data_IF_461044236989
#
_entry.id   IF_461044236989
#
_cell.length_a   1.000
_cell.length_b   1.000
_cell.length_c   1.000
_cell.angle_alpha   90.00
_cell.angle_beta   90.00
_cell.angle_gamma   90.00
#
_symmetry.space_group_name_H-M   'P 1'
#
loop_
_entity.id
_entity.type
_entity.pdbx_description
1 polymer ?
#
# COMPACT_ATOMS: atom_id res chain seq x y z
N UNK A 1 -16.05 2.28 -33.25
CA UNK A 1 -16.11 3.30 -31.94
C UNK A 1 -15.73 2.42 -31.04
N UNK A 2 -14.69 1.87 -30.17
CA UNK A 2 -14.26 1.19 -28.87
C UNK A 2 -14.08 2.47 -27.72
N UNK A 3 -16.02 2.08 -27.09
CA UNK A 3 -14.94 2.21 -25.44
C UNK A 3 -13.99 1.57 -24.79
N UNK A 4 -13.79 2.25 -23.84
CA UNK A 4 -12.21 1.74 -22.96
C UNK A 4 -12.31 2.65 -21.23
N UNK A 5 -13.25 1.55 -20.81
CA UNK A 5 -12.62 1.54 -19.20
C UNK A 5 -11.37 1.70 -18.89
N UNK A 6 -10.83 2.45 -18.17
CA UNK A 6 -9.92 2.84 -17.45
C UNK A 6 -10.01 2.22 -16.00
N UNK A 7 -9.32 1.08 -15.99
CA UNK A 7 -9.20 0.21 -14.84
C UNK A 7 -8.33 0.76 -13.65
N UNK A 8 -8.80 1.02 -12.23
CA UNK A 8 -8.21 2.13 -11.55
C UNK A 8 -7.24 0.47 -10.51
N UNK A 9 -5.85 1.25 -10.72
CA UNK A 9 -5.13 0.72 -9.38
C UNK A 9 -5.13 1.41 -8.29
N UNK A 10 -4.80 0.96 -6.95
CA UNK A 10 -4.82 1.38 -5.72
C UNK A 10 -3.67 1.01 -4.55
N UNK A 11 -3.03 2.13 -4.36
CA UNK A 11 -1.83 1.37 -3.51
C UNK A 11 -1.74 2.73 -1.80
N UNK A 12 -1.92 1.99 -1.04
CA UNK A 12 -2.27 3.06 0.51
C UNK A 12 -0.56 3.03 1.11
N UNK A 13 -0.64 4.04 1.84
CA UNK A 13 0.59 4.06 3.05
C UNK A 13 0.13 4.44 4.25
N UNK A 14 0.31 3.91 5.20
CA UNK A 14 0.41 4.33 6.23
C UNK A 14 1.21 4.98 7.55
N UNK A 15 0.86 5.91 8.44
CA UNK A 15 1.70 7.01 9.27
C UNK A 15 1.32 7.25 10.08
N UNK A 16 2.46 6.32 11.80
CA UNK A 16 1.77 6.39 12.96
C UNK A 16 2.94 7.13 13.73
N UNK A 17 2.60 8.43 14.30
CA UNK A 17 2.33 9.16 15.46
C UNK A 17 3.04 8.32 16.81
N UNK A 18 4.16 8.44 17.49
CA UNK A 18 4.13 7.83 18.79
C UNK A 18 4.21 8.94 20.02
N UNK A 19 3.54 8.61 21.10
CA UNK A 19 3.69 9.50 22.39
C UNK A 19 4.48 8.72 23.81
N UNK A 20 5.65 9.03 24.03
CA UNK A 20 6.20 8.11 25.20
C UNK A 20 5.87 8.74 26.60
N UNK A 21 5.52 7.41 26.98
CA UNK A 21 5.45 7.63 28.53
C UNK A 21 6.17 6.37 29.30
N UNK A 22 6.89 7.00 30.29
CA UNK A 22 7.51 6.34 31.32
C UNK A 22 7.42 5.30 32.25
N UNK A 23 8.41 4.31 32.41
CA UNK A 23 8.40 3.26 33.11
C UNK A 23 8.85 3.09 34.20
N UNK A 24 7.83 1.63 35.13
CA UNK A 24 7.99 1.12 36.40
C UNK A 24 7.69 -0.18 35.94
N UNK A 25 8.69 -1.28 36.53
CA UNK A 25 8.09 -2.73 36.99
C UNK A 25 7.74 -3.17 38.23
N UNK A 26 7.34 -4.25 38.60
CA UNK A 26 7.09 -4.99 37.90
C UNK A 26 5.25 -5.75 38.80
N UNK A 27 4.17 -6.50 38.86
CA UNK A 27 4.20 -7.59 39.30
C UNK A 27 3.43 -8.33 38.04
N UNK A 28 3.79 -9.89 38.67
CA UNK A 28 3.37 -10.63 37.51
C UNK A 28 2.14 -11.17 38.13
N UNK A 29 0.92 -10.92 37.50
CA UNK A 29 -0.16 -11.58 38.05
C UNK A 29 -0.38 -12.61 36.43
N UNK A 30 -0.41 -13.47 35.98
CA UNK A 30 -0.76 -14.90 35.52
C UNK A 30 -2.38 -14.34 35.38
N UNK A 31 -2.20 -13.73 34.08
CA UNK A 31 -3.60 -13.26 33.87
C UNK A 31 -4.05 -14.40 32.56
N UNK A 32 -5.06 -15.23 33.19
CA UNK A 32 -5.64 -16.61 32.28
C UNK A 32 -6.32 -15.86 30.86
N UNK A 33 -5.97 -16.39 29.80
CA UNK A 33 -5.77 -16.41 28.39
C UNK A 33 -7.63 -16.38 28.19
N UNK A 34 -8.06 -15.33 27.94
CA UNK A 34 -9.43 -14.97 27.49
C UNK A 34 -9.51 -15.34 26.01
N UNK A 35 -10.21 -16.44 25.75
CA UNK A 35 -10.04 -16.64 24.13
C UNK A 35 -10.58 -15.18 23.30
N UNK A 36 -9.31 -14.49 23.01
CA UNK A 36 -9.40 -13.62 21.86
C UNK A 36 -10.00 -14.24 20.38
N UNK A 37 -11.42 -14.18 20.56
CA UNK A 37 -12.14 -14.31 19.04
C UNK A 37 -11.99 -13.64 18.09
N UNK A 38 -11.51 -13.71 17.48
CA UNK A 38 -10.96 -13.21 15.88
C UNK A 38 -11.98 -13.50 15.23
N UNK A 39 -12.34 -12.80 14.10
CA UNK A 39 -12.87 -12.80 12.89
C UNK A 39 -11.97 -12.81 10.87
N UNK A 40 -12.26 -14.04 10.36
CA UNK A 40 -12.04 -14.01 8.71
C UNK A 40 -12.92 -14.50 7.95
N UNK A 41 -12.88 -13.79 7.36
CA UNK A 41 -13.33 -14.30 5.70
C UNK A 41 -12.84 -13.55 4.91
N UNK A 42 -13.19 -14.05 3.69
CA UNK A 42 -12.74 -14.14 1.77
C UNK A 42 -13.95 -12.59 1.48
N UNK A 43 -13.05 -12.01 0.70
CA UNK A 43 -13.83 -10.99 -0.24
C UNK A 43 -13.13 -11.34 -1.73
N UNK A 44 -14.25 -11.30 -2.28
CA UNK A 44 -13.93 -12.22 -3.63
C UNK A 44 -14.67 -10.70 -4.85
N UNK A 45 -13.86 -10.24 -5.33
CA UNK A 45 -14.09 -8.67 -6.36
C UNK A 45 -14.15 -9.43 -7.39
N UNK A 46 -14.58 -10.46 -7.75
CA UNK A 46 -14.23 -11.16 -9.33
C UNK A 46 -12.96 -11.40 -9.98
N UNK A 47 -11.91 -10.65 -9.65
CA UNK A 47 -10.48 -10.69 -10.32
C UNK A 47 -9.70 -10.63 -9.51
N UNK A 48 -9.56 -10.20 -8.16
CA UNK A 48 -9.11 -10.73 -6.72
C UNK A 48 -9.97 -11.22 -5.41
N UNK A 49 -8.92 -12.14 -4.96
CA UNK A 49 -9.53 -12.37 -3.96
C UNK A 49 -8.64 -11.95 -2.55
N UNK A 50 -9.50 -11.71 -1.64
CA UNK A 50 -8.46 -11.63 -0.20
C UNK A 50 -9.11 -11.87 1.12
N UNK A 51 -8.08 -12.55 1.74
CA UNK A 51 -8.26 -12.81 3.11
C UNK A 51 -8.62 -11.86 3.89
N UNK A 52 -9.14 -11.80 4.80
CA UNK A 52 -9.03 -11.09 5.77
C UNK A 52 -9.34 -11.63 7.36
N UNK A 53 -8.32 -11.71 8.17
CA UNK A 53 -8.19 -11.77 9.49
C UNK A 53 -8.67 -10.60 10.08
N UNK A 54 -9.50 -10.32 10.88
CA UNK A 54 -9.55 -9.48 12.09
C UNK A 54 -9.74 -9.51 13.39
N UNK A 55 -8.69 -8.87 14.09
CA UNK A 55 -8.13 -9.76 15.56
C UNK A 55 -8.19 -7.98 16.41
N UNK A 56 -8.70 -8.05 17.65
CA UNK A 56 -7.85 -7.31 18.70
C UNK A 56 -6.67 -6.99 18.75
N UNK A 57 -6.16 -5.77 18.95
CA UNK A 57 -4.63 -5.35 19.23
C UNK A 57 -3.71 -6.16 20.33
N UNK A 58 -2.75 -6.59 20.09
CA UNK A 58 -2.09 -7.48 21.54
C UNK A 58 -1.38 -6.17 22.10
N UNK A 59 -1.50 -5.01 22.08
CA UNK A 59 -1.09 -3.70 22.63
C UNK A 59 -2.56 -3.83 24.23
N UNK A 60 -2.46 -4.01 24.76
CA UNK A 60 -3.49 -3.64 25.82
C UNK A 60 -3.73 -2.43 26.30
N UNK A 61 -3.03 -1.74 25.44
CA UNK A 61 -3.31 0.21 26.38
C UNK A 61 -3.84 1.02 25.20
N UNK A 62 -4.77 -0.10 23.97
CA UNK A 62 -5.63 0.51 23.15
C UNK A 62 -6.41 -0.13 23.06
N UNK A 63 -7.56 -0.37 23.47
CA UNK A 63 -8.80 -1.37 22.99
C UNK A 63 -8.87 -1.41 21.60
N UNK A 64 -8.38 -1.40 20.39
CA UNK A 64 -8.24 -0.79 19.14
C UNK A 64 -8.37 -2.32 18.18
N UNK A 65 -8.93 -2.47 17.41
CA UNK A 65 -9.36 -4.02 16.19
C UNK A 65 -8.25 -3.67 15.06
N UNK A 66 -7.71 -4.86 14.64
CA UNK A 66 -7.32 -4.50 13.37
C UNK A 66 -7.72 -5.35 12.28
N UNK A 67 -7.70 -5.49 11.25
CA UNK A 67 -7.26 -5.90 10.18
C UNK A 67 -5.98 -6.26 8.80
N UNK A 68 -6.19 -7.60 9.10
CA UNK A 68 -5.17 -7.92 8.45
C UNK A 68 -5.06 -8.74 7.03
N UNK A 69 -4.77 -8.14 5.96
CA UNK A 69 -4.94 -8.54 4.59
C UNK A 69 -3.85 -9.62 4.26
N UNK A 70 -4.31 -10.74 4.07
CA UNK A 70 -3.05 -11.97 3.86
C UNK A 70 -2.78 -12.07 3.19
N UNK A 71 -2.99 -11.13 1.55
CA UNK A 71 -3.02 -11.34 0.21
C UNK A 71 -2.26 -10.08 -0.16
N UNK A 72 -1.94 -9.18 0.60
CA UNK A 72 -1.05 -7.80 0.45
C UNK A 72 -0.14 -8.00 1.20
N UNK A 73 0.59 -8.50 1.02
CA UNK A 73 2.31 -8.37 1.77
C UNK A 73 1.73 -8.40 3.29
N UNK A 74 0.71 -9.22 3.44
CA UNK A 74 0.30 -9.19 5.54
C UNK A 74 -0.29 -7.48 6.02
N UNK A 75 -0.05 -6.54 5.48
CA UNK A 75 -0.57 -5.21 5.64
C UNK A 75 -1.93 -5.54 6.74
N UNK A 76 -1.46 -4.28 7.66
CA UNK A 76 -2.28 -4.44 9.35
C UNK A 76 -2.62 -2.97 9.60
N UNK A 77 -4.07 -2.76 9.03
CA UNK A 77 -4.73 -1.74 9.40
C UNK A 77 -5.56 -1.74 10.67
N UNK A 78 -5.17 -0.58 11.88
CA UNK A 78 -6.43 -0.38 12.65
C UNK A 78 -7.27 0.02 12.12
N UNK A 79 -8.55 -0.02 12.68
CA UNK A 79 -10.06 -0.44 12.22
C UNK A 79 -10.75 1.05 13.14
N UNK A 80 -10.79 2.01 12.54
CA UNK A 80 -11.83 3.09 13.05
C UNK A 80 -12.44 2.92 13.80
N UNK A 81 -13.30 2.11 13.75
CA UNK A 81 -14.26 1.54 15.08
C UNK A 81 -14.57 -0.12 14.73
N UNK A 82 -15.13 -0.50 15.67
CA UNK A 82 -15.46 -1.99 15.62
C UNK A 82 -16.69 -2.14 16.99
N UNK A 83 -17.40 -2.80 16.23
CA UNK A 83 -18.63 -2.88 17.05
C UNK A 83 -19.16 -4.22 16.30
N UNK A 84 -19.63 -5.07 17.57
CA UNK A 84 -20.60 -5.88 17.53
C UNK A 84 -21.32 -6.11 18.95
N UNK A 85 -22.84 -6.42 18.24
CA UNK A 85 -23.60 -5.67 19.59
C UNK A 85 -24.94 -7.36 19.44
N UNK A 86 -24.30 -8.22 19.06
CA UNK A 86 -25.21 -9.63 18.98
C UNK A 86 -26.05 -9.78 18.22
N UNK A 87 -26.14 -8.39 17.03
CA UNK A 87 -26.85 -8.67 15.74
C UNK A 87 -26.29 -8.43 14.97
N UNK A 88 -25.34 -7.01 15.09
CA UNK A 88 -24.71 -6.83 14.09
C UNK A 88 -23.25 -6.89 14.19
N UNK A 89 -22.35 -7.01 13.09
CA UNK A 89 -21.08 -6.67 13.52
C UNK A 89 -20.89 -5.60 11.79
N UNK A 90 -20.45 -3.99 12.72
CA UNK A 90 -19.75 -3.30 12.07
C UNK A 90 -18.43 -2.74 12.05
N UNK A 91 -17.58 -2.18 11.15
CA UNK A 91 -16.57 -1.30 11.27
C UNK A 91 -15.77 -0.37 10.60
N UNK A 92 -15.28 0.04 10.30
CA UNK A 92 -14.93 1.09 9.21
C UNK A 92 -13.35 1.21 9.81
N UNK A 93 -13.05 1.41 8.44
CA UNK A 93 -11.36 2.13 7.74
C UNK A 93 -11.28 3.51 6.76
N UNK A 94 -11.43 4.29 7.68
CA UNK A 94 -11.41 5.60 7.38
C UNK A 94 -10.80 6.40 6.50
N UNK A 95 -9.52 5.97 6.53
CA UNK A 95 -8.00 5.46 5.58
C UNK A 95 -8.38 5.34 4.07
N UNK A 96 -8.77 4.37 3.98
CA UNK A 96 -9.06 3.31 2.61
C UNK A 96 -10.12 3.49 2.46
N UNK A 97 -11.01 4.25 2.66
CA UNK A 97 -12.77 5.11 2.67
C UNK A 97 -13.29 3.28 2.50
N UNK A 98 -13.12 2.39 3.76
CA UNK A 98 -14.13 1.07 3.41
C UNK A 98 -14.77 1.19 4.70
N UNK A 99 -15.70 0.35 4.97
CA UNK A 99 -16.08 -0.63 5.79
C UNK A 99 -17.30 -1.61 5.50
N UNK A 100 -17.54 -1.90 6.57
CA UNK A 100 -18.30 -3.15 6.77
C UNK A 100 -19.06 -3.29 7.54
N UNK A 101 -20.97 -3.93 7.09
CA UNK A 101 -21.66 -3.82 8.03
C UNK A 101 -22.81 -5.23 7.81
N UNK A 102 -22.34 -6.12 8.65
CA UNK A 102 -23.27 -7.44 8.55
C UNK A 102 -24.52 -8.40 9.50
N UNK A 103 -25.09 -8.95 9.33
CA UNK A 103 -26.16 -9.55 10.31
C UNK A 103 -25.62 -11.03 10.88
N UNK A 104 -25.58 -10.87 11.87
CA UNK A 104 -25.05 -12.28 12.72
C UNK A 104 -26.03 -12.98 12.82
N UNK A 105 -25.84 -14.64 11.87
CA UNK A 105 -26.35 -15.57 12.42
C UNK A 105 -26.88 -15.38 13.83
N UNK A 106 -27.81 -16.92 14.24
CA UNK A 106 -28.23 -16.86 15.65
C UNK A 106 -27.57 -17.67 16.54
N UNK A 107 -26.69 -18.44 16.27
CA UNK A 107 -25.34 -18.86 16.77
C UNK A 107 -24.18 -17.43 17.11
N UNK A 108 -24.36 -16.47 16.36
CA UNK A 108 -23.49 -15.57 16.39
C UNK A 108 -21.61 -15.60 16.24
N UNK A 109 -22.04 -16.82 15.29
CA UNK A 109 -19.99 -16.81 15.19
C UNK A 109 -19.96 -16.86 13.31
N UNK A 110 -20.91 -16.38 12.84
CA UNK A 110 -20.79 -16.10 11.10
C UNK A 110 -21.78 -14.77 11.16
N UNK A 111 -21.13 -13.39 10.48
CA UNK A 111 -21.33 -12.50 10.33
C UNK A 111 -22.02 -12.03 8.54
N UNK A 112 -22.97 -11.89 7.94
CA UNK A 112 -23.01 -11.87 6.86
C UNK A 112 -23.61 -10.37 6.10
N UNK A 113 -22.53 -10.02 5.66
CA UNK A 113 -22.85 -8.59 4.92
C UNK A 113 -22.06 -8.12 3.98
N UNK A 114 -21.96 -6.64 3.89
CA UNK A 114 -21.51 -5.98 2.95
C UNK A 114 -20.26 -5.24 3.02
N UNK A 115 -19.29 -5.40 2.53
CA UNK A 115 -18.20 -4.49 2.18
C UNK A 115 -18.29 -3.27 1.19
N UNK A 116 -18.25 -2.11 1.81
CA UNK A 116 -18.48 -0.61 0.85
C UNK A 116 -17.05 -0.25 0.72
N UNK A 117 -16.53 0.35 -0.29
CA UNK A 117 -15.13 0.81 -0.28
C UNK A 117 -14.95 1.66 -1.60
N UNK A 118 -14.99 2.92 -1.70
CA UNK A 118 -14.70 3.70 -3.22
C UNK A 118 -16.06 3.55 -3.80
N UNK A 119 -17.20 3.38 -3.27
CA UNK A 119 -18.63 3.41 -3.79
C UNK A 119 -19.21 1.93 -4.48
N UNK A 120 -18.36 0.73 -4.05
CA UNK A 120 -17.97 -0.02 -4.69
C UNK A 120 -18.86 -1.11 -3.61
N UNK A 121 -19.66 -1.99 -3.18
CA UNK A 121 -20.16 -2.76 -2.33
C UNK A 121 -19.98 -4.39 -2.95
N UNK A 122 -19.82 -4.80 -2.24
CA UNK A 122 -19.47 -6.12 -1.93
C UNK A 122 -19.97 -7.09 -1.26
N UNK A 123 -20.59 -8.24 -1.59
CA UNK A 123 -20.66 -9.43 -0.12
C UNK A 123 -19.28 -9.90 0.62
N UNK A 124 -19.67 -9.77 1.95
CA UNK A 124 -18.66 -10.40 2.87
C UNK A 124 -19.48 -11.27 3.85
N UNK A 125 -19.04 -12.50 4.03
CA UNK A 125 -19.07 -13.46 5.26
C UNK A 125 -17.85 -13.26 6.35
N UNK A 126 -18.13 -12.88 7.27
CA UNK A 126 -17.07 -13.08 8.26
C UNK A 126 -17.38 -14.15 9.01
N UNK A 127 -16.94 -15.38 9.60
CA UNK A 127 -16.60 -16.22 10.49
C UNK A 127 -15.67 -15.97 11.73
N UNK A 128 -16.38 -16.70 13.04
CA UNK A 128 -15.28 -16.49 14.12
C UNK A 128 -14.25 -17.79 14.09
N UNK A 129 -13.38 -17.35 14.56
CA UNK A 129 -12.32 -18.05 14.52
C UNK A 129 -11.33 -17.41 15.86
N UNK A 130 -10.93 -18.81 16.52
CA UNK A 130 -9.71 -18.57 17.67
C UNK A 130 -8.30 -18.53 17.06
N UNK A 131 -7.62 -18.79 16.08
CA UNK A 131 -6.72 -18.22 15.48
C UNK A 131 -6.72 -17.66 13.81
N UNK A 132 -5.45 -17.41 13.22
CA UNK A 132 -5.19 -17.61 11.54
C UNK A 132 -5.64 -18.44 11.49
N UNK A 133 -6.36 -18.63 10.69
CA UNK A 133 -6.29 -19.51 9.86
C UNK A 133 -4.44 -19.90 9.00
N UNK A 134 -4.75 -21.54 8.42
CA UNK A 134 -3.09 -21.44 7.67
C UNK A 134 -3.50 -21.76 6.32
N UNK A 135 -2.78 -21.03 5.51
CA UNK A 135 -2.62 -20.76 3.88
C UNK A 135 -1.70 -22.35 3.34
N UNK A 136 -2.94 -23.02 3.04
CA UNK A 136 -2.50 -24.11 2.85
C UNK A 136 -2.93 -24.41 1.19
N UNK A 137 -2.07 -24.22 0.06
CA UNK A 137 -2.21 -24.46 -1.21
C UNK A 137 -1.59 -25.72 -1.72
N UNK A 138 -2.48 -26.17 -2.67
CA UNK A 138 -2.02 -27.81 -2.87
C UNK A 138 -0.82 -27.56 -3.91
N UNK A 139 -0.62 -26.65 -4.88
CA UNK A 139 0.81 -26.56 -5.29
C UNK A 139 1.41 -24.73 -4.80
N UNK A 140 2.28 -24.56 -5.24
CA UNK A 140 2.77 -23.15 -5.07
C UNK A 140 4.26 -23.68 -6.50
N UNK A 141 4.13 -22.04 -6.86
CA UNK A 141 5.10 -22.24 -8.23
C UNK A 141 5.65 -20.90 -8.21
N UNK A 142 6.96 -20.43 -8.29
CA UNK A 142 7.32 -19.24 -8.07
C UNK A 142 8.47 -18.96 -9.27
N UNK A 143 8.71 -17.62 -9.32
CA UNK A 143 9.50 -17.31 -10.62
C UNK A 143 9.76 -15.81 -9.99
N UNK A 144 10.89 -15.35 -11.35
CA UNK A 144 11.51 -13.82 -11.35
C UNK A 144 11.21 -13.35 -11.94
N UNK A 145 10.16 -12.34 -12.59
CA UNK A 145 10.72 -11.48 -13.63
C UNK A 145 11.57 -10.66 -13.51
N UNK A 146 12.44 -9.99 -14.67
CA UNK A 146 13.55 -9.09 -14.70
C UNK A 146 12.79 -8.12 -15.37
N UNK A 147 12.04 -6.71 -15.20
CA UNK A 147 11.95 -5.66 -16.09
C UNK A 147 12.88 -4.53 -15.65
N UNK A 148 13.59 -4.51 -16.92
CA UNK A 148 14.82 -3.49 -17.43
C UNK A 148 16.01 -4.07 -15.83
N UNK A 149 15.70 -3.23 -14.95
CA UNK A 149 16.53 -3.02 -13.82
C UNK A 149 15.70 -3.69 -12.14
N UNK A 150 14.37 -3.79 -11.87
CA UNK A 150 14.01 -4.48 -11.31
C UNK A 150 13.76 -5.94 -11.46
N UNK A 151 13.43 -6.14 -10.11
CA UNK A 151 12.93 -7.92 -10.30
C UNK A 151 12.32 -8.43 -9.61
N UNK A 152 11.28 -8.78 -10.22
CA UNK A 152 9.69 -9.03 -9.46
C UNK A 152 9.31 -10.59 -9.60
N UNK A 153 9.89 -11.26 -8.22
CA UNK A 153 9.52 -12.13 -7.54
C UNK A 153 7.58 -12.58 -7.57
N UNK A 154 7.23 -13.08 -8.18
CA UNK A 154 6.17 -13.76 -8.55
C UNK A 154 6.15 -15.03 -7.83
N UNK A 155 4.33 -15.46 -7.43
CA UNK A 155 3.95 -16.24 -6.75
C UNK A 155 2.93 -16.84 -7.12
N UNK A 156 2.67 -18.12 -7.15
CA UNK A 156 1.38 -18.97 -8.01
C UNK A 156 0.93 -19.91 -7.06
N UNK A 157 -0.02 -19.51 -6.05
CA UNK A 157 -0.77 -20.55 -5.57
C UNK A 157 -1.76 -21.05 -5.90
N UNK A 158 -1.72 -22.59 -5.67
CA UNK A 158 -3.13 -22.73 -6.36
C UNK A 158 -4.11 -23.87 -5.46
N UNK A 159 -5.03 -23.97 -5.12
CA UNK A 159 -6.18 -24.31 -4.37
C UNK A 159 -6.85 -25.03 -5.32
N UNK A 160 -7.31 -26.41 -4.29
CA UNK A 160 -8.40 -27.59 -4.92
C UNK A 160 -9.29 -27.48 -3.88
N UNK A 161 -10.55 -27.78 -4.30
CA UNK A 161 -11.47 -27.86 -3.74
C UNK A 161 -11.65 -29.48 -3.42
N UNK A 162 -12.92 -30.29 -2.96
CA UNK A 162 -13.35 -31.52 -2.64
C UNK A 162 -13.40 -32.20 -3.93
N UNK A 163 -13.90 -31.25 -5.09
CA UNK A 163 -14.21 -31.88 -6.50
C UNK A 163 -13.78 -31.75 -7.27
N UNK A 164 -12.11 -31.22 -7.16
CA UNK A 164 -11.43 -31.06 -7.53
C UNK A 164 -11.12 -29.97 -8.54
N UNK A 165 -12.05 -28.81 -8.40
CA UNK A 165 -12.06 -27.22 -9.02
C UNK A 165 -10.27 -26.80 -8.33
N UNK A 166 -10.31 -26.20 -9.63
CA UNK A 166 -8.67 -25.25 -9.28
C UNK A 166 -9.13 -24.10 -8.90
N UNK A 167 -8.81 -23.10 -7.39
CA UNK A 167 -8.71 -21.92 -7.68
C UNK A 167 -7.03 -21.29 -7.75
N UNK A 168 -6.90 -20.54 -8.89
CA UNK A 168 -5.05 -19.85 -8.89
C UNK A 168 -5.06 -18.70 -8.26
N UNK A 169 -4.46 -18.78 -7.22
CA UNK A 169 -3.90 -16.91 -6.84
C UNK A 169 -2.61 -16.64 -7.43
N UNK A 170 -2.40 -15.42 -7.74
CA UNK A 170 -0.92 -14.90 -8.43
C UNK A 170 -0.78 -13.49 -7.18
N UNK A 171 0.40 -13.55 -6.49
CA UNK A 171 1.19 -12.48 -5.93
C UNK A 171 2.39 -12.39 -7.00
N UNK A 172 2.54 -10.62 -6.32
CA UNK A 172 3.88 -10.30 -7.19
C UNK A 172 4.37 -9.51 -5.32
N UNK A 173 5.31 -9.98 -4.83
CA UNK A 173 5.68 -9.92 -3.79
C UNK A 173 6.78 -8.85 -3.26
N UNK A 174 7.33 -8.49 -4.27
CA UNK A 174 8.07 -7.32 -3.82
C UNK A 174 7.22 -5.99 -3.83
N UNK A 175 6.04 -6.49 -4.56
CA UNK A 175 4.64 -5.28 -4.90
C UNK A 175 3.98 -4.87 -3.83
N UNK A 176 4.11 -6.20 -2.64
CA UNK A 176 2.76 -6.98 -1.96
C UNK A 176 1.74 -6.35 -2.40
N UNK A 177 1.55 -6.76 -3.95
CA UNK A 177 0.35 -7.09 -4.37
C UNK A 177 0.12 -8.20 -5.00
N UNK A 178 -1.37 -8.63 -4.50
CA UNK A 178 -1.73 -10.15 -4.32
C UNK A 178 -3.03 -10.74 -4.43
N UNK A 179 -3.46 -11.69 -4.52
CA UNK A 179 -4.99 -12.31 -4.54
C UNK A 179 -5.46 -12.17 -6.03
N UNK A 180 -4.30 -12.26 -6.66
CA UNK A 180 -5.01 -11.89 -8.44
C UNK A 180 -5.62 -13.58 -8.50
N UNK A 181 -6.65 -13.46 -9.40
CA UNK A 181 -7.32 -14.77 -10.01
C UNK A 181 -6.59 -14.79 -11.10
N UNK A 182 -6.24 -16.23 -11.34
CA UNK A 182 -5.38 -16.74 -12.69
C UNK A 182 -6.11 -18.16 -12.89
N UNK A 183 -6.47 -17.69 -14.34
CA UNK A 183 -6.58 -19.05 -14.88
C UNK A 183 -5.56 -19.82 -15.53
N UNK A 184 -5.36 -21.62 -15.63
CA UNK A 184 -4.79 -22.16 -15.93
C UNK A 184 -5.31 -22.90 -17.02
N UNK A 185 -4.26 -23.16 -18.09
CA UNK A 185 -4.82 -24.35 -19.05
C UNK A 185 -3.73 -24.87 -18.98
N UNK A 186 -3.72 -26.48 -19.23
CA UNK A 186 -3.07 -27.30 -19.25
C UNK A 186 -3.47 -27.88 -21.07
N UNK A 187 -2.35 -28.37 -21.46
CA UNK A 187 -2.49 -29.66 -23.01
C UNK A 187 -1.18 -29.69 -22.87
N UNK A 188 -1.12 -31.49 -22.69
CA UNK A 188 0.34 -32.11 -22.83
C UNK A 188 0.91 -31.00 -21.80
N UNK A 189 2.13 -31.00 -22.13
CA UNK A 189 3.35 -30.28 -21.14
C UNK A 189 3.25 -28.93 -21.57
N UNK A 190 2.21 -28.39 -22.55
CA UNK A 190 1.98 -26.97 -22.75
C UNK A 190 1.60 -26.06 -21.63
N UNK A 191 1.49 -25.24 -21.11
CA UNK A 191 0.73 -24.16 -19.98
C UNK A 191 0.63 -22.48 -20.41
N UNK A 192 -0.82 -22.49 -20.52
CA UNK A 192 -1.37 -21.07 -20.78
C UNK A 192 -1.60 -20.15 -19.23
N UNK A 193 -1.07 -19.45 -18.52
CA UNK A 193 -1.79 -18.94 -17.64
C UNK A 193 -2.29 -17.67 -17.99
N UNK A 194 -3.51 -17.04 -17.89
CA UNK A 194 -4.29 -16.19 -17.90
C UNK A 194 -4.23 -15.10 -16.32
N UNK A 195 -4.32 -14.14 -16.35
CA UNK A 195 -3.90 -12.68 -14.82
C UNK A 195 -4.97 -11.53 -15.28
N UNK A 196 -6.34 -11.75 -15.78
CA UNK A 196 -7.37 -10.96 -16.40
C UNK A 196 -6.80 -9.43 -16.05
N UNK A 197 -7.04 -9.03 -14.38
CA UNK A 197 -6.93 -7.34 -14.70
C UNK A 197 -5.63 -6.78 -14.89
N UNK A 198 -4.58 -7.37 -14.95
CA UNK A 198 -3.44 -7.06 -15.12
C UNK A 198 -3.11 -6.89 -16.45
N UNK A 199 -3.71 -7.83 -17.47
CA UNK A 199 -3.41 -8.19 -18.48
C UNK A 199 -2.63 -9.22 -18.79
N UNK A 200 -1.53 -10.01 -18.05
CA UNK A 200 -0.33 -10.49 -17.65
C UNK A 200 -0.81 -12.17 -18.56
N UNK A 201 -0.06 -12.53 -19.15
CA UNK A 201 -0.38 -13.77 -19.78
C UNK A 201 1.04 -14.49 -19.73
N UNK A 202 0.92 -16.05 -19.84
CA UNK A 202 2.04 -16.79 -19.61
C UNK A 202 2.08 -18.37 -20.11
N UNK A 203 2.96 -18.09 -21.43
CA UNK A 203 2.60 -19.22 -21.93
C UNK A 203 4.04 -20.20 -21.95
N UNK A 204 4.14 -21.51 -21.80
CA UNK A 204 5.41 -21.94 -21.45
C UNK A 204 5.25 -23.41 -21.12
N UNK A 205 6.44 -24.25 -21.19
CA UNK A 205 6.33 -26.13 -21.42
C UNK A 205 7.18 -26.50 -19.95
N UNK A 206 6.07 -27.31 -19.17
CA UNK A 206 6.56 -27.96 -18.51
C UNK A 206 7.63 -29.17 -18.47
N UNK A 207 8.69 -28.92 -17.78
CA UNK A 207 9.59 -29.89 -17.90
C UNK A 207 9.00 -31.26 -17.49
N UNK A 208 10.30 -32.18 -18.27
CA UNK A 208 9.57 -33.71 -17.97
C UNK A 208 10.09 -34.36 -16.40
N UNK A 209 10.53 -33.79 -15.40
CA UNK A 209 10.43 -34.02 -14.07
C UNK A 209 9.24 -33.73 -13.43
N UNK A 210 8.60 -32.32 -13.83
CA UNK A 210 7.43 -32.20 -12.99
C UNK A 210 7.88 -31.01 -12.35
N UNK A 211 9.14 -30.11 -12.10
CA UNK A 211 9.31 -29.24 -11.09
C UNK A 211 9.57 -28.03 -11.78
N UNK A 212 9.01 -27.48 -13.15
CA UNK A 212 9.79 -26.48 -13.86
C UNK A 212 8.84 -26.03 -14.92
N UNK A 213 8.27 -24.87 -14.73
CA UNK A 213 7.40 -24.19 -16.46
C UNK A 213 8.94 -23.07 -17.23
N UNK A 214 8.98 -23.32 -18.02
CA UNK A 214 9.64 -21.91 -18.96
C UNK A 214 8.84 -21.73 -20.25
N UNK A 215 8.78 -20.42 -19.96
CA UNK A 215 7.81 -19.63 -21.02
C UNK A 215 8.31 -17.90 -21.33
N UNK A 216 7.19 -17.75 -21.37
CA UNK A 216 7.06 -16.09 -22.20
C UNK A 216 6.08 -15.25 -21.00
N UNK A 217 6.31 -14.21 -20.67
CA UNK A 217 5.57 -14.02 -19.60
C UNK A 217 5.29 -12.31 -20.81
N UNK A 218 3.58 -12.12 -20.99
CA UNK A 218 3.65 -11.00 -21.85
C UNK A 218 2.49 -10.17 -20.85
N UNK A 219 2.86 -8.55 -20.59
CA UNK A 219 1.96 -7.70 -20.18
C UNK A 219 2.15 -6.51 -20.57
N UNK A 220 1.26 -6.07 -21.75
CA UNK A 220 1.45 -4.92 -22.44
C UNK A 220 2.69 -4.44 -23.12
N UNK A 221 3.78 -4.93 -23.07
CA UNK A 221 5.22 -4.76 -23.13
C UNK A 221 5.49 -5.37 -23.91
N UNK A 222 7.32 -5.36 -23.65
CA UNK A 222 8.20 -6.53 -24.40
C UNK A 222 7.60 -8.32 -23.63
N UNK A 223 7.82 -9.46 -24.36
CA UNK A 223 8.05 -10.52 -23.81
C UNK A 223 9.09 -10.79 -22.81
N UNK A 224 9.03 -11.48 -21.76
CA UNK A 224 9.95 -11.81 -20.94
C UNK A 224 10.01 -12.94 -20.40
N UNK A 225 11.36 -13.73 -20.47
CA UNK A 225 11.62 -14.59 -19.93
C UNK A 225 10.90 -14.73 -18.56
N UNK A 226 10.08 -16.14 -18.37
CA UNK A 226 10.07 -16.60 -16.92
C UNK A 226 9.72 -17.88 -16.93
N UNK A 227 10.73 -18.76 -15.44
CA UNK A 227 10.61 -19.88 -15.34
C UNK A 227 9.78 -19.90 -13.94
N UNK A 228 8.78 -21.05 -14.06
CA UNK A 228 8.18 -21.01 -12.98
C UNK A 228 8.40 -22.34 -12.19
N UNK A 229 8.89 -22.66 -11.17
CA UNK A 229 9.83 -23.30 -10.04
C UNK A 229 8.90 -23.66 -9.30
N UNK A 230 8.53 -25.45 -9.00
CA UNK A 230 8.04 -25.84 -7.73
C UNK A 230 8.19 -25.48 -6.16
N UNK A 231 7.96 -24.94 -5.64
CA UNK A 231 8.49 -24.31 -4.20
C UNK A 231 7.11 -24.58 -2.93
N UNK A 232 8.06 -24.80 -2.19
CA UNK A 232 7.33 -24.35 -0.79
C UNK A 232 6.46 -22.92 -0.40
N UNK A 233 5.06 -23.21 -0.20
CA UNK A 233 4.67 -21.17 0.12
C UNK A 233 5.78 -20.36 0.78
N UNK A 234 6.46 -19.74 -0.19
CA UNK A 234 7.31 -18.13 0.28
C UNK A 234 6.05 -17.96 1.65
N UNK A 235 7.16 -17.33 2.86
CA UNK A 235 6.50 -17.04 3.59
C UNK A 235 6.51 -15.00 3.33
N UNK A 236 5.25 -14.64 3.34
CA UNK A 236 5.27 -13.01 2.80
C UNK A 236 6.64 -12.06 3.24
N UNK A 237 6.64 -11.49 2.48
CA UNK A 237 8.42 -11.05 2.31
C UNK A 237 8.47 -9.58 4.04
N UNK A 238 9.49 -9.87 4.65
CA UNK A 238 9.18 -9.28 5.85
C UNK A 238 8.94 -7.56 5.45
N UNK A 239 8.36 -6.95 6.12
CA UNK A 239 8.68 -5.33 5.63
C UNK A 239 10.44 -5.27 5.62
N UNK A 240 10.39 -4.14 4.80
CA UNK A 240 11.63 -3.85 4.35
C UNK A 240 12.43 -2.77 5.48
N UNK A 241 13.37 -3.17 6.08
CA UNK A 241 14.18 -2.78 6.36
C UNK A 241 14.72 -1.45 6.14
N UNK A 242 14.01 -0.04 6.33
CA UNK A 242 14.56 1.36 5.91
C UNK A 242 15.21 2.02 6.98
N UNK A 243 16.25 1.90 7.44
CA UNK A 243 17.38 2.35 8.22
C UNK A 243 17.10 3.53 8.20
N UNK A 244 17.59 4.10 6.99
CA UNK A 244 17.46 5.46 6.16
C UNK A 244 16.10 6.47 6.21
N UNK A 245 15.21 5.78 6.49
CA UNK A 245 13.87 6.37 6.35
C UNK A 245 13.85 7.57 8.00
N UNK A 246 13.89 8.41 8.10
CA UNK A 246 13.91 9.82 9.05
C UNK A 246 12.50 8.90 10.06
N UNK A 247 13.01 9.33 12.21
CA UNK A 247 12.31 8.10 12.26
C UNK A 247 12.42 9.80 14.08
N UNK A 248 11.57 10.30 14.86
CA UNK A 248 11.49 10.79 15.55
C UNK A 248 12.46 10.68 16.82
N UNK A 249 12.93 11.32 17.53
CA UNK A 249 12.90 12.92 17.63
C UNK A 249 13.98 13.14 16.23
N UNK A 250 13.28 14.55 15.55
CA UNK A 250 14.00 14.79 14.55
C UNK A 250 14.68 16.30 14.96
N UNK A 251 15.83 16.74 14.28
CA UNK A 251 16.59 17.18 15.07
C UNK A 251 16.04 19.04 14.32
N UNK A 252 15.37 18.96 13.75
CA UNK A 252 14.65 20.24 12.69
C UNK A 252 13.23 20.22 13.18
N UNK A 253 12.47 21.46 12.41
CA UNK A 253 11.39 21.70 12.79
C UNK A 253 10.19 21.04 11.75
N UNK A 254 9.30 20.24 11.82
CA UNK A 254 8.36 19.56 10.79
C UNK A 254 6.62 20.22 10.74
N UNK A 255 6.68 20.64 9.97
CA UNK A 255 5.23 21.45 9.75
C UNK A 255 4.23 21.08 8.58
N UNK A 256 2.74 20.33 8.57
CA UNK A 256 1.99 20.08 7.66
C UNK A 256 1.48 21.44 7.12
N UNK A 257 1.97 21.68 5.71
CA UNK A 257 1.34 22.90 4.90
C UNK A 257 0.65 22.99 4.19
N UNK A 258 -0.01 24.48 4.01
CA UNK A 258 -1.20 24.04 2.29
C UNK A 258 -0.73 25.54 1.52
N UNK A 259 -0.77 25.07 0.57
CA UNK A 259 -0.34 25.94 -0.35
C UNK A 259 -1.21 26.25 -1.64
N UNK A 260 -1.57 27.65 -2.12
CA UNK A 260 -2.55 27.42 -3.34
C UNK A 260 -1.50 27.21 -5.17
N UNK A 261 -1.80 25.82 -5.62
CA UNK A 261 -1.44 26.23 -6.78
C UNK A 261 -1.88 27.96 -7.63
N UNK A 262 -0.99 28.03 -8.91
CA UNK A 262 -1.50 28.78 -10.03
C UNK A 262 -2.56 28.77 -10.49
N UNK A 263 -2.92 27.41 -10.60
CA UNK A 263 -4.50 26.91 -11.33
C UNK A 263 -5.27 27.36 -10.30
N UNK A 264 -6.52 27.99 -10.60
CA UNK A 264 -7.56 28.22 -10.23
C UNK A 264 -8.63 26.98 -9.22
N UNK A 265 -8.71 27.23 -7.47
CA UNK A 265 -9.06 26.16 -7.40
C UNK A 265 -8.36 24.92 -6.93
N UNK A 266 -7.22 25.09 -7.13
CA UNK A 266 -6.46 23.97 -6.42
C UNK A 266 -5.33 24.53 -5.41
N UNK A 267 -5.52 23.68 -4.27
CA UNK A 267 -5.05 23.74 -2.84
C UNK A 267 -3.91 22.30 -2.77
N UNK A 268 -2.72 22.45 -2.67
CA UNK A 268 -2.09 21.17 -2.61
C UNK A 268 -1.53 21.42 -0.68
N UNK A 269 -1.20 20.00 -0.08
CA UNK A 269 -0.45 19.89 1.05
C UNK A 269 0.41 19.05 0.75
N UNK A 270 1.26 19.31 2.23
CA UNK A 270 2.81 19.46 1.98
C UNK A 270 3.26 19.28 3.01
N UNK A 271 4.64 19.27 3.34
CA UNK A 271 5.44 19.06 4.70
C UNK A 271 6.54 20.15 4.69
N UNK A 272 6.99 20.98 5.19
CA UNK A 272 8.07 21.76 5.64
C UNK A 272 8.69 21.39 6.51
N UNK A 273 10.29 21.47 6.07
CA UNK A 273 10.97 20.99 6.83
C UNK A 273 12.31 22.26 6.95
N UNK A 274 12.50 22.96 8.40
CA UNK A 274 13.22 23.96 8.52
C UNK A 274 14.55 23.84 9.62
N UNK A 275 15.28 23.81 9.33
CA UNK A 275 16.83 23.73 10.60
C UNK A 275 16.50 24.41 12.06
N UNK A 276 16.60 23.89 12.78
CA UNK A 276 16.63 24.51 14.21
C UNK A 276 17.55 25.30 14.55
N UNK A 277 18.81 25.31 13.80
CA UNK A 277 20.09 25.89 13.96
C UNK A 277 19.70 27.53 14.00
N UNK A 278 21.04 28.25 14.85
CA UNK A 278 20.21 29.93 14.21
C UNK A 278 20.39 30.12 12.70
N UNK A 279 19.08 31.06 12.46
CA UNK A 279 18.94 31.37 10.60
C UNK A 279 20.09 32.20 10.52
N UNK A 280 20.60 32.06 9.11
CA UNK A 280 21.32 32.90 8.40
C UNK A 280 20.53 34.76 8.36
N UNK A 281 21.37 35.43 8.63
CA UNK A 281 20.67 36.58 8.80
C UNK A 281 19.96 37.04 7.56
N UNK A 282 19.87 36.09 6.45
CA UNK A 282 18.80 36.23 4.97
C UNK A 282 18.40 35.14 5.28
N UNK A 283 18.17 34.45 5.98
CA UNK A 283 17.13 33.61 5.96
C UNK A 283 17.37 32.01 5.56
N UNK A 284 16.96 30.77 5.89
CA UNK A 284 17.68 29.95 5.25
C UNK A 284 17.33 29.77 3.41
N UNK A 285 18.48 29.14 3.51
CA UNK A 285 18.17 27.91 1.47
C UNK A 285 17.17 27.25 1.59
N UNK A 286 15.97 26.87 0.46
CA UNK A 286 15.78 25.88 0.37
C UNK A 286 15.21 25.11 -0.47
N UNK A 287 14.54 24.11 -0.58
CA UNK A 287 14.44 23.26 -1.75
C UNK A 287 12.68 22.52 -1.69
N UNK A 288 12.68 22.57 -3.41
CA UNK A 288 11.38 21.83 -3.22
C UNK A 288 11.65 20.87 -4.31
N UNK A 289 11.00 19.62 -3.42
CA UNK A 289 11.16 17.97 -4.07
C UNK A 289 9.95 17.95 -4.90
N UNK A 290 10.32 17.56 -6.42
CA UNK A 290 9.20 17.54 -7.01
C UNK A 290 9.33 16.02 -7.96
N UNK A 291 7.99 15.28 -7.47
CA UNK A 291 7.56 14.29 -7.80
C UNK A 291 8.01 13.68 -9.24
N UNK A 292 8.29 12.60 -9.60
CA UNK A 292 8.23 11.54 -11.53
C UNK A 292 6.27 11.92 -11.85
N UNK A 293 6.53 10.80 -12.47
CA UNK A 293 5.24 10.14 -13.30
C UNK A 293 3.96 9.76 -12.24
N UNK A 294 2.86 9.75 -12.66
CA UNK A 294 1.69 9.51 -11.77
C UNK A 294 1.46 10.75 -10.50
N UNK A 295 -0.26 9.73 -9.55
CA UNK A 295 -0.09 10.77 -8.61
C UNK A 295 0.37 10.45 -7.39
N UNK A 296 1.36 10.67 -6.43
CA UNK A 296 2.41 10.76 -5.92
C UNK A 296 1.76 11.39 -4.30
N UNK A 297 2.39 10.96 -3.51
CA UNK A 297 2.29 11.45 -2.26
C UNK A 297 3.77 12.54 -1.76
N UNK A 298 3.90 13.11 -0.89
CA UNK A 298 5.14 14.23 -0.79
C UNK A 298 6.29 13.49 -0.82
N UNK A 299 6.14 11.97 -0.38
CA UNK A 299 7.15 11.19 -0.29
C UNK A 299 8.06 10.41 -1.00
N UNK A 300 7.24 10.43 -2.11
CA UNK A 300 7.35 9.85 -3.70
C UNK A 300 7.35 8.34 -2.60
N UNK A 301 6.41 7.86 -2.44
CA UNK A 301 6.49 6.64 -1.31
C UNK A 301 6.30 5.42 -2.47
N UNK A 302 7.75 4.66 -2.68
CA UNK A 302 7.69 3.87 -3.52
C UNK A 302 8.39 2.22 -2.79
N UNK A 303 7.80 1.16 -2.88
CA UNK A 303 8.17 -0.31 -2.27
C UNK A 303 8.06 -0.20 -0.66
N UNK A 304 7.81 0.74 -0.05
CA UNK A 304 8.05 1.33 1.14
C UNK A 304 8.95 2.58 1.77
N UNK A 305 9.52 2.41 0.46
CA UNK A 305 10.64 3.82 0.69
C UNK A 305 10.33 4.90 0.59
N UNK A 306 10.34 6.06 1.09
CA UNK A 306 9.91 7.23 1.13
C UNK A 306 11.29 8.32 1.18
N UNK A 307 11.73 8.11 -0.43
CA UNK A 307 13.12 8.73 -0.57
C UNK A 307 12.94 10.26 -0.71
N UNK A 308 11.87 10.83 -0.65
CA UNK A 308 11.90 12.11 -0.59
C UNK A 308 11.78 12.74 0.90
N UNK A 309 11.28 11.85 1.98
CA UNK A 309 11.72 11.72 3.71
C UNK A 309 13.33 12.34 3.80
N UNK A 310 13.68 10.78 3.38
CA UNK A 310 15.43 10.77 3.40
C UNK A 310 15.94 11.57 2.37
N UNK A 311 15.73 12.56 1.34
CA UNK A 311 16.20 13.42 0.93
C UNK A 311 16.39 14.82 1.98
N UNK A 312 14.73 15.52 2.27
CA UNK A 312 14.68 16.19 3.04
C UNK A 312 15.43 16.14 4.45
N UNK A 313 15.43 15.13 5.27
CA UNK A 313 16.07 15.03 6.38
C UNK A 313 17.62 15.20 5.96
N UNK A 314 18.66 14.69 5.04
CA UNK A 314 19.87 14.49 4.69
C UNK A 314 19.91 16.49 4.66
N UNK A 315 19.20 16.71 3.87
CA UNK A 315 19.43 18.10 3.46
C UNK A 315 18.71 19.16 4.43
N UNK A 316 17.59 19.51 5.28
CA UNK A 316 17.58 19.98 6.63
C UNK A 316 18.64 19.56 7.26
N UNK A 317 19.15 19.16 7.89
CA UNK A 317 20.28 18.46 8.38
C UNK A 317 21.46 19.28 8.37
N UNK A 318 21.49 19.21 6.85
CA UNK A 318 22.28 20.32 6.36
C UNK A 318 22.32 21.86 6.36
N UNK A 319 21.33 22.19 7.02
CA UNK A 319 20.93 24.01 6.91
C UNK A 319 20.20 23.96 5.76
N UNK A 320 19.17 23.46 4.62
CA UNK A 320 18.59 23.59 3.87
C UNK A 320 17.20 23.17 4.23
N UNK A 321 16.20 24.24 4.35
CA UNK A 321 14.81 23.62 4.39
C UNK A 321 13.90 22.90 3.19
N UNK A 322 13.47 21.90 3.58
CA UNK A 322 12.39 21.35 2.14
C UNK A 322 11.30 21.36 2.20
N UNK A 323 10.86 21.89 1.18
CA UNK A 323 9.37 21.38 0.98
C UNK A 323 9.03 20.53 0.41
N UNK A 324 8.10 19.54 0.43
CA UNK A 324 8.08 18.43 -0.31
C UNK A 324 6.30 18.12 -0.38
N UNK A 325 5.62 17.90 -1.02
CA UNK A 325 3.75 18.21 -1.09
C UNK A 325 3.67 16.84 -1.89
N UNK A 326 2.16 16.93 -1.79
CA UNK A 326 1.29 15.94 -2.58
C UNK A 326 0.63 16.36 -3.52
N UNK A 327 1.24 15.16 -4.78
CA UNK A 327 0.60 15.90 -6.10
C UNK A 327 -0.92 16.41 -6.52
N UNK A 328 -1.57 17.23 -7.19
CA UNK A 328 -2.93 17.43 -7.43
C UNK A 328 -3.35 16.91 -7.67
N UNK A 329 -4.63 16.17 -6.79
CA UNK A 329 -5.67 15.03 -6.65
C UNK A 329 -5.22 13.62 -5.71
N UNK A 330 -4.33 14.13 -5.04
CA UNK A 330 -3.57 12.71 -3.93
C UNK A 330 -2.85 13.03 -2.92
N UNK A 331 -3.01 12.90 -2.07
CA UNK A 331 -2.96 12.72 -0.86
C UNK A 331 -3.95 13.56 -0.04
N UNK A 332 -3.43 14.79 -0.03
CA UNK A 332 -4.39 15.69 1.04
C UNK A 332 -4.69 17.18 0.15
N UNK A 333 -4.00 16.53 -0.87
CA UNK A 333 -4.21 18.01 -2.09
C UNK A 333 -5.73 17.22 -3.10
N UNK A 334 -5.79 18.79 -3.43
CA UNK A 334 -7.20 19.03 -4.28
C UNK A 334 -7.20 18.81 -5.26
N UNK A 335 -8.02 19.09 -6.35
CA UNK A 335 -8.06 18.79 -8.28
C UNK A 335 -8.27 17.48 -8.36
N UNK A 336 -7.93 17.76 -9.80
CA UNK A 336 -7.38 16.07 -10.63
C UNK A 336 -6.75 15.98 -11.38
N UNK A 337 -5.44 14.81 -11.24
CA UNK A 337 -4.13 14.80 -11.56
C UNK A 337 -4.66 13.34 -13.23
N UNK A 338 -5.44 12.98 -13.26
CA UNK A 338 -6.01 12.38 -14.42
C UNK A 338 -6.49 13.52 -15.83
N UNK A 339 -6.66 14.75 -15.21
CA UNK A 339 -7.16 15.73 -15.96
C UNK A 339 -6.00 16.88 -16.04
N UNK A 340 -4.93 16.87 -15.67
CA UNK A 340 -3.46 17.11 -15.77
C UNK A 340 -2.48 17.06 -16.37
N UNK A 341 -1.70 17.63 -16.81
CA UNK A 341 -0.16 17.72 -17.61
C UNK A 341 0.67 18.92 -17.44
N UNK A 342 1.89 18.26 -17.49
CA UNK A 342 2.90 19.26 -16.99
C UNK A 342 3.30 20.75 -17.25
N UNK A 343 1.88 21.23 -18.23
CA UNK A 343 1.80 22.67 -17.76
C UNK A 343 1.03 22.97 -16.52
N UNK A 344 0.06 21.81 -16.09
CA UNK A 344 -0.35 22.09 -14.95
C UNK A 344 0.12 22.39 -13.68
N UNK A 345 1.07 20.40 -13.89
CA UNK A 345 2.29 20.55 -12.99
C UNK A 345 3.11 21.73 -12.52
N UNK A 346 3.60 22.69 -13.42
CA UNK A 346 4.11 23.79 -13.12
C UNK A 346 3.89 24.74 -12.40
N UNK A 347 2.28 25.32 -12.77
CA UNK A 347 1.59 25.84 -12.01
C UNK A 347 1.87 25.81 -10.11
N UNK A 348 1.64 24.19 -9.99
CA UNK A 348 1.82 23.27 -8.68
C UNK A 348 3.42 24.38 -8.35
N UNK A 349 3.99 23.65 -9.03
CA UNK A 349 5.51 24.01 -8.83
C UNK A 349 5.85 25.39 -8.69
N UNK A 350 4.74 26.81 -9.33
CA UNK A 350 5.35 28.19 -9.07
C UNK A 350 4.40 28.40 -7.76
N UNK A 351 3.32 27.71 -7.46
CA UNK A 351 2.09 28.18 -6.20
C UNK A 351 3.64 27.82 -4.59
N UNK A 352 4.40 26.36 -4.86
CA UNK A 352 4.94 26.06 -3.98
C UNK A 352 6.13 27.01 -3.52
N UNK A 353 6.77 27.28 -4.88
CA UNK A 353 7.61 28.63 -5.10
C UNK A 353 7.36 29.94 -4.23
N UNK A 354 6.04 30.52 -4.51
CA UNK A 354 5.84 31.60 -4.04
C UNK A 354 5.12 31.16 -2.41
N UNK A 355 4.67 30.31 -2.10
CA UNK A 355 4.75 29.39 -0.76
C UNK A 355 6.08 29.96 0.34
N UNK A 356 7.27 29.45 -0.46
CA UNK A 356 8.32 29.59 0.30
C UNK A 356 9.28 30.95 0.47
N UNK A 357 8.56 31.82 -0.97
CA UNK A 357 8.55 33.18 -1.22
C UNK A 357 8.64 33.86 -0.47
N UNK A 358 7.49 33.84 0.71
CA UNK A 358 6.53 34.30 1.43
C UNK A 358 6.55 33.81 2.80
N UNK A 359 7.66 32.65 2.59
CA UNK A 359 8.00 32.18 4.84
C UNK A 359 9.10 32.79 5.09
N UNK A 360 9.00 33.94 6.52
CA UNK A 360 9.72 34.95 6.74
C UNK A 360 10.84 34.18 6.97
N UNK A 361 11.32 32.97 7.74
CA UNK A 361 12.36 31.86 7.77
C UNK A 361 13.52 31.66 6.60
N UNK A 362 12.47 32.07 5.60
CA UNK A 362 13.91 31.38 4.78
C UNK A 362 14.38 32.57 3.83
N UNK A 363 15.15 32.61 2.80
CA UNK A 363 15.54 33.07 1.82
C UNK A 363 14.82 33.34 0.57
N UNK A 364 14.10 34.22 0.37
CA UNK A 364 13.21 33.98 -1.05
C UNK A 364 14.22 34.17 -2.05
N UNK A 365 15.34 34.36 -2.18
CA UNK A 365 16.66 34.20 -3.34
C UNK A 365 16.90 33.04 -3.50
N UNK A 366 17.33 31.93 -2.23
CA UNK A 366 18.37 30.78 -2.17
C UNK A 366 16.88 29.53 -2.17
N UNK A 367 16.32 29.40 -3.21
CA UNK A 367 15.21 28.36 -3.26
C UNK A 367 15.73 27.37 -4.66
N UNK A 368 16.31 26.45 -4.31
CA UNK A 368 16.27 24.84 -5.56
C UNK A 368 15.11 24.34 -5.94
N UNK A 369 15.08 24.18 -7.25
CA UNK A 369 14.12 22.75 -7.72
C UNK A 369 14.97 21.31 -7.66
N UNK A 370 14.17 19.80 -6.74
CA UNK A 370 14.96 19.09 -7.11
C UNK A 370 13.90 18.21 -7.44
N UNK A 371 14.16 17.72 -8.91
CA UNK A 371 12.90 16.65 -9.86
C UNK A 371 13.17 15.33 -9.77
N UNK A 372 12.44 14.66 -9.99
CA UNK A 372 12.86 12.91 -10.00
C UNK A 372 11.83 12.26 -11.42
N UNK A 373 12.61 11.96 -12.07
CA UNK A 373 11.86 11.60 -13.65
C UNK A 373 11.26 12.68 -14.30
N UNK A 374 9.80 12.44 -14.53
CA UNK A 374 8.93 13.80 -15.16
C UNK A 374 9.18 14.86 -14.35
N UNK A 375 9.43 14.94 -13.01
CA UNK A 375 9.53 16.44 -12.45
C UNK A 375 10.76 17.25 -12.59
N UNK A 376 11.99 16.58 -13.17
CA UNK A 376 13.44 17.03 -13.80
C UNK A 376 13.00 17.64 -14.84
#
# INVERSE_FOLDING_TARGET
MRNRTPVYQLQYSLLLVCVLGTLLPPCQAQSSTADSVAWYGELDTGVRSFRFFIHPSPDPAGAAWQLLSLDEGAVELTLDSFRNDGSTLAFELKKTNASYSGNLNAARDEATGQWKQNGASLNLTLRQVNERPADKPAEVWTGELTVLFQKLPLQFRLYRDAEGNELLRMDSLAQKAGGFLAVRNVTDNRWSLQVPQISGKFEGELSADGKSVSGQWTQGGPQLDLTLTRSELAPSPRPANRPQTPKPPLPYEVSEVGFESLDAGVRLAGTLTIPRTAAPAAGFPAAILISGSGPQDRDETLFEHRPFAVIADALTRSGIAVLRFDDRGTGQSTGNFAAADSRNFKQDVLGALRFLQGHSRLNSRAIGLIGHSEGG
#
